data_IF_938040434200
#
_entry.id   IF_938040434200
#
_cell.length_a   1.000
_cell.length_b   1.000
_cell.length_c   1.000
_cell.angle_alpha   90.00
_cell.angle_beta   90.00
_cell.angle_gamma   90.00
#
_symmetry.space_group_name_H-M   'P 1'
#
loop_
_entity.id
_entity.type
_entity.pdbx_description
1 polymer ?
#
# COMPACT_ATOMS: atom_id res chain seq x y z
N UNK A 1 25.03 40.70 -12.90
CA UNK A 1 25.12 39.34 -13.99
C UNK A 1 24.03 38.79 -14.16
N UNK A 2 23.10 38.76 -14.93
CA UNK A 2 21.65 37.95 -14.99
C UNK A 2 21.88 36.31 -15.05
N UNK A 3 21.60 35.64 -14.25
CA UNK A 3 21.43 34.03 -14.14
C UNK A 3 20.53 33.87 -15.18
N UNK A 4 21.07 33.39 -16.09
CA UNK A 4 20.43 32.72 -17.25
C UNK A 4 19.79 31.53 -16.85
N UNK A 5 18.43 31.12 -16.97
CA UNK A 5 17.68 30.28 -16.23
C UNK A 5 18.09 28.96 -17.26
N UNK A 6 18.96 28.52 -17.15
CA UNK A 6 19.07 27.17 -17.81
C UNK A 6 18.44 25.96 -17.91
N UNK A 7 17.76 26.08 -19.22
CA UNK A 7 16.52 25.10 -19.58
C UNK A 7 16.88 23.50 -19.32
N UNK A 8 16.13 22.43 -18.80
CA UNK A 8 16.14 20.82 -18.68
C UNK A 8 17.12 19.93 -19.25
N UNK A 9 17.18 20.46 -20.64
CA UNK A 9 17.89 19.92 -21.55
C UNK A 9 19.38 20.19 -21.67
N UNK A 10 19.70 21.58 -21.37
CA UNK A 10 20.99 21.99 -21.25
C UNK A 10 21.71 21.61 -20.04
N UNK A 11 20.75 20.97 -18.85
CA UNK A 11 21.24 20.90 -17.24
C UNK A 11 21.76 19.43 -17.62
N UNK A 12 20.98 18.27 -18.37
CA UNK A 12 21.28 17.10 -18.51
C UNK A 12 22.69 16.95 -19.95
N UNK A 13 22.56 17.60 -20.63
CA UNK A 13 24.01 17.75 -21.52
C UNK A 13 24.92 18.32 -20.43
N UNK A 14 24.78 19.04 -19.87
CA UNK A 14 26.42 19.43 -18.80
C UNK A 14 26.67 18.45 -17.48
N UNK A 15 25.30 17.79 -17.12
CA UNK A 15 25.36 16.28 -16.39
C UNK A 15 26.56 15.12 -17.14
N UNK A 16 26.32 15.35 -18.42
CA UNK A 16 26.66 14.16 -19.09
C UNK A 16 28.18 14.49 -19.71
N UNK A 17 28.49 15.97 -19.54
CA UNK A 17 29.94 16.40 -20.26
C UNK A 17 30.73 15.97 -18.61
N UNK A 18 30.36 16.11 -17.39
CA UNK A 18 31.27 16.15 -16.02
C UNK A 18 31.87 14.73 -15.89
N UNK A 19 32.86 14.40 -15.33
CA UNK A 19 33.52 13.28 -15.49
C UNK A 19 32.86 12.51 -13.79
N UNK A 20 32.86 11.20 -13.70
CA UNK A 20 32.15 10.59 -13.07
C UNK A 20 32.95 10.84 -11.25
N UNK A 21 33.79 11.46 -11.08
CA UNK A 21 34.25 11.93 -10.04
C UNK A 21 33.81 13.30 -9.75
N UNK A 22 33.59 14.08 -10.46
CA UNK A 22 33.32 15.28 -10.36
C UNK A 22 31.61 15.03 -9.93
N UNK A 23 30.94 13.99 -10.54
CA UNK A 23 28.94 13.62 -10.11
C UNK A 23 29.22 13.02 -8.71
N UNK A 24 30.24 12.65 -8.27
CA UNK A 24 30.09 11.52 -6.55
C UNK A 24 30.52 12.91 -6.52
N UNK A 25 31.29 13.81 -6.38
CA UNK A 25 31.80 14.71 -5.19
C UNK A 25 30.36 15.81 -4.94
N UNK A 26 29.49 16.30 -6.00
CA UNK A 26 28.47 17.18 -6.18
C UNK A 26 27.09 16.55 -5.33
N UNK A 27 27.14 15.13 -5.42
CA UNK A 27 26.06 14.24 -4.57
C UNK A 27 26.92 14.45 -3.06
N UNK A 28 27.64 14.00 -3.08
CA UNK A 28 28.32 14.51 -1.60
C UNK A 28 27.99 15.38 -0.57
N UNK A 29 28.65 16.77 -1.61
CA UNK A 29 27.94 18.39 -1.20
C UNK A 29 26.69 17.73 -0.79
N UNK A 30 25.93 17.54 -1.51
CA UNK A 30 24.78 17.90 -2.05
C UNK A 30 23.63 17.04 -0.76
N UNK A 31 24.18 16.02 -0.15
CA UNK A 31 23.67 15.28 1.07
C UNK A 31 24.18 15.58 2.09
N UNK A 32 25.57 16.14 2.17
CA UNK A 32 26.24 17.24 3.24
C UNK A 32 25.05 18.25 4.20
N UNK A 33 25.21 19.09 2.55
CA UNK A 33 24.04 20.30 2.76
C UNK A 33 22.57 19.72 3.23
N UNK A 34 22.47 18.62 2.78
CA UNK A 34 21.03 18.04 3.25
C UNK A 34 20.67 17.82 4.98
N UNK A 35 22.06 17.36 5.38
CA UNK A 35 22.13 16.91 6.67
C UNK A 35 22.50 18.01 7.69
N UNK A 36 23.15 19.12 7.14
CA UNK A 36 22.72 20.43 8.16
C UNK A 36 22.03 20.92 7.90
N UNK A 37 21.26 21.09 6.99
CA UNK A 37 19.84 21.57 7.17
C UNK A 37 18.76 20.80 8.24
N UNK A 38 18.76 19.98 8.00
CA UNK A 38 18.07 18.76 9.00
C UNK A 38 18.79 18.91 10.91
N UNK A 39 19.73 19.31 10.52
CA UNK A 39 20.15 19.24 12.16
C UNK A 39 19.54 21.11 12.47
N UNK A 40 19.75 21.67 11.57
CA UNK A 40 19.65 23.45 11.97
C UNK A 40 17.96 23.73 12.40
N UNK A 41 17.28 22.91 11.60
CA UNK A 41 16.03 22.66 11.86
C UNK A 41 15.43 21.65 13.10
N UNK A 42 16.13 21.05 13.65
CA UNK A 42 16.22 20.56 15.13
C UNK A 42 16.05 21.40 15.85
N UNK A 43 17.23 22.00 16.55
CA UNK A 43 18.06 22.44 17.18
C UNK A 43 17.18 23.96 17.49
N UNK A 44 16.59 24.46 16.52
CA UNK A 44 15.23 25.69 16.43
C UNK A 44 14.07 25.12 16.79
N UNK A 45 13.81 23.76 16.29
CA UNK A 45 12.49 23.77 16.83
C UNK A 45 12.56 23.00 18.45
N UNK A 46 13.35 22.60 18.78
CA UNK A 46 13.55 22.55 20.35
C UNK A 46 13.54 23.82 21.73
N UNK A 47 14.52 25.12 20.83
CA UNK A 47 14.85 26.14 21.55
C UNK A 47 13.01 26.61 21.73
N UNK A 48 12.44 26.34 20.23
CA UNK A 48 10.99 27.11 20.25
C UNK A 48 9.71 26.06 21.21
N UNK A 49 10.10 24.85 21.65
CA UNK A 49 8.58 24.18 22.62
C UNK A 49 8.96 24.75 24.35
N UNK A 50 10.38 25.23 24.55
CA UNK A 50 10.43 26.03 25.65
C UNK A 50 9.99 27.18 25.88
N UNK A 51 9.46 28.07 25.14
CA UNK A 51 8.73 29.13 25.11
C UNK A 51 7.78 29.74 24.95
N UNK A 52 7.12 28.13 24.16
CA UNK A 52 5.27 28.87 24.09
C UNK A 52 4.29 27.88 25.54
N UNK A 53 4.80 28.05 26.13
CA UNK A 53 4.10 27.91 27.17
C UNK A 53 3.72 28.67 28.49
N UNK A 54 3.93 30.00 27.61
CA UNK A 54 2.77 31.49 27.99
C UNK A 54 2.26 32.32 26.82
N UNK A 55 1.45 32.68 27.06
CA UNK A 55 0.78 33.34 26.32
C UNK A 55 -0.26 33.29 25.36
N UNK A 56 -2.07 33.09 24.67
CA UNK A 56 -2.74 33.24 24.07
C UNK A 56 -2.83 34.62 23.31
N UNK A 57 -2.76 34.62 22.10
CA UNK A 57 -3.50 35.65 20.90
C UNK A 57 -3.36 35.41 19.46
N UNK A 58 -4.52 35.14 18.75
CA UNK A 58 -4.57 36.11 17.34
C UNK A 58 -3.76 35.78 15.69
N UNK A 59 -4.81 35.74 15.24
CA UNK A 59 -4.48 35.78 13.65
C UNK A 59 -2.70 35.94 13.21
N UNK A 60 -2.70 35.40 11.80
CA UNK A 60 -1.54 35.31 10.81
C UNK A 60 -1.41 34.17 10.46
N UNK A 61 -1.76 34.26 8.81
CA UNK A 61 -2.00 33.53 7.49
C UNK A 61 -0.49 33.09 6.70
N UNK A 62 0.13 32.29 7.06
CA UNK A 62 0.61 31.78 5.62
C UNK A 62 0.89 30.20 5.52
N UNK A 63 1.24 29.70 4.42
CA UNK A 63 0.54 28.24 4.26
C UNK A 63 1.71 27.10 4.52
N UNK A 64 1.62 26.44 5.76
CA UNK A 64 2.48 25.55 6.02
C UNK A 64 2.02 24.51 4.74
N UNK A 65 3.40 24.32 3.77
CA UNK A 65 3.32 23.05 3.15
C UNK A 65 2.85 21.63 3.79
N UNK A 66 1.45 21.35 4.03
CA UNK A 66 0.89 19.98 4.35
C UNK A 66 1.27 19.10 3.66
N UNK A 67 2.08 18.19 4.35
CA UNK A 67 2.48 16.82 4.24
C UNK A 67 1.31 16.19 4.13
N UNK A 68 0.79 15.68 2.82
CA UNK A 68 -0.71 15.17 2.58
C UNK A 68 -0.87 14.25 3.82
N UNK A 69 -1.72 14.78 4.58
CA UNK A 69 -2.16 13.38 5.81
C UNK A 69 -2.69 12.21 5.18
N UNK A 70 -2.07 10.92 5.49
CA UNK A 70 -2.42 9.62 4.90
C UNK A 70 -3.95 9.89 5.85
N UNK A 71 -4.73 9.35 4.24
CA UNK A 71 -6.06 9.64 4.59
C UNK A 71 -6.92 8.23 5.48
N UNK A 72 -5.96 7.88 6.29
CA UNK A 72 -6.27 6.48 7.49
C UNK A 72 -6.02 7.39 8.72
N UNK A 73 -6.18 8.42 8.53
CA UNK A 73 -5.89 8.85 10.19
C UNK A 73 -7.50 9.28 10.65
N UNK A 74 -7.72 8.57 11.84
CA UNK A 74 -8.97 9.65 12.85
C UNK A 74 -9.23 10.42 12.30
N UNK A 75 -8.80 11.20 11.85
CA UNK A 75 -9.13 12.88 10.94
C UNK A 75 -9.07 12.72 10.09
N UNK A 76 -8.92 11.95 9.01
CA UNK A 76 -9.87 11.56 7.95
C UNK A 76 -10.85 12.74 7.68
N UNK A 77 -11.45 13.75 6.30
CA UNK A 77 -12.57 13.67 5.39
C UNK A 77 -13.06 12.52 4.47
N UNK A 78 -13.75 11.92 5.23
CA UNK A 78 -14.72 11.12 4.50
C UNK A 78 -15.15 11.19 3.03
N UNK A 79 -15.63 10.65 2.31
CA UNK A 79 -16.10 11.38 0.59
C UNK A 79 -17.08 11.54 0.70
N UNK A 80 -17.81 12.91 0.16
CA UNK A 80 -18.76 13.71 0.38
C UNK A 80 -18.92 14.97 1.67
N UNK A 81 -17.82 14.73 2.56
CA UNK A 81 -17.66 15.42 3.42
C UNK A 81 -18.14 14.62 4.64
N UNK A 82 -18.05 13.16 4.84
CA UNK A 82 -18.62 12.52 5.59
C UNK A 82 -16.95 12.34 6.69
N UNK A 83 -17.72 11.85 8.44
CA UNK A 83 -16.15 11.85 9.37
C UNK A 83 -16.13 10.72 9.43
N UNK A 84 -14.63 10.64 9.47
CA UNK A 84 -13.93 9.37 9.53
C UNK A 84 -12.84 8.67 8.49
N UNK A 85 -12.04 8.03 8.70
CA UNK A 85 -11.21 7.07 7.57
C UNK A 85 -11.87 6.26 6.50
N UNK A 86 -11.52 6.80 5.41
CA UNK A 86 -12.25 6.26 3.76
C UNK A 86 -11.56 4.96 3.85
N UNK A 87 -12.38 3.72 3.71
CA UNK A 87 -11.53 2.16 3.17
C UNK A 87 -11.98 2.38 1.69
N UNK A 88 -10.51 1.96 0.82
CA UNK A 88 -10.31 2.19 -0.54
C UNK A 88 -10.05 0.62 -1.09
N UNK A 89 -10.69 -0.22 -1.67
CA UNK A 89 -9.88 -0.96 -2.84
C UNK A 89 -9.80 -0.67 -3.93
N UNK A 90 -8.68 -2.18 -4.25
CA UNK A 90 -8.06 -1.31 -5.69
C UNK A 90 -9.21 -2.43 -6.02
N UNK A 91 -9.11 -2.20 -8.07
CA UNK A 91 -9.44 -2.86 -8.45
C UNK A 91 -8.39 -2.82 -9.97
N UNK A 92 -7.83 -3.87 -10.13
CA UNK A 92 -7.31 -3.98 -10.93
C UNK A 92 -6.95 -4.79 -12.38
N UNK A 93 -6.59 -5.03 -13.05
CA UNK A 93 -6.65 -5.95 -14.50
C UNK A 93 -7.92 -5.65 -15.55
N UNK A 94 -8.06 -4.06 -15.30
CA UNK A 94 -9.66 -3.57 -15.97
C UNK A 94 -9.16 -3.33 -17.25
N UNK A 95 -10.20 -4.18 -18.62
CA UNK A 95 -10.02 -3.54 -19.93
C UNK A 95 -10.46 -1.77 -19.92
N UNK A 96 -9.22 -1.56 -20.86
CA UNK A 96 -8.98 -0.02 -20.97
C UNK A 96 -10.05 0.80 -21.89
N UNK A 97 -11.12 0.16 -21.87
CA UNK A 97 -12.43 0.46 -22.88
C UNK A 97 -13.64 0.42 -21.93
N UNK A 98 -13.34 0.29 -20.46
CA UNK A 98 -14.14 0.12 -19.48
C UNK A 98 -14.96 1.40 -18.92
N UNK A 99 -16.23 1.35 -18.99
CA UNK A 99 -16.88 2.60 -18.88
C UNK A 99 -17.36 2.42 -16.96
N UNK A 100 -17.41 3.50 -16.52
CA UNK A 100 -17.60 3.69 -14.83
C UNK A 100 -18.85 2.88 -14.43
N UNK A 101 -20.04 3.07 -15.41
CA UNK A 101 -21.65 2.54 -15.35
C UNK A 101 -20.98 1.00 -15.16
N UNK A 102 -20.34 0.11 -16.19
CA UNK A 102 -20.40 -0.98 -15.80
C UNK A 102 -19.70 -1.54 -14.71
N UNK A 103 -18.47 -1.00 -14.42
CA UNK A 103 -18.10 -0.76 -12.84
C UNK A 103 -19.28 -0.89 -11.41
N UNK A 104 -20.09 0.30 -12.33
CA UNK A 104 -21.65 -0.14 -10.44
C UNK A 104 -22.29 -0.97 -11.09
N UNK A 105 -22.61 -1.47 -12.08
CA UNK A 105 -23.18 -2.50 -12.65
C UNK A 105 -22.63 -3.84 -11.77
N UNK A 106 -21.34 -4.18 -11.81
CA UNK A 106 -20.64 -5.03 -11.51
C UNK A 106 -20.70 -5.25 -10.43
N UNK A 107 -20.52 -4.18 -9.34
CA UNK A 107 -20.16 -3.79 -7.66
C UNK A 107 -22.00 -3.18 -7.26
N UNK A 108 -22.68 -3.69 -7.61
CA UNK A 108 -23.89 -3.47 -7.34
C UNK A 108 -24.47 -3.62 -6.03
N UNK A 109 -23.81 -4.82 -5.78
CA UNK A 109 -24.37 -5.29 -4.18
C UNK A 109 -23.39 -4.25 -3.62
N UNK A 110 -21.86 -4.29 -3.46
CA UNK A 110 -21.24 -4.07 -2.48
C UNK A 110 -21.53 -1.84 -2.20
N UNK A 111 -21.96 -1.12 -3.43
CA UNK A 111 -22.40 0.05 -3.31
C UNK A 111 -21.34 0.75 -3.24
N UNK A 112 -20.30 0.99 -3.85
CA UNK A 112 -19.31 1.75 -3.84
C UNK A 112 -20.14 3.35 -3.41
N UNK A 113 -19.33 4.11 -2.61
CA UNK A 113 -19.56 5.66 -2.45
C UNK A 113 -18.47 6.43 -3.81
N UNK A 114 -17.83 6.47 -3.86
CA UNK A 114 -16.88 6.70 -4.77
C UNK A 114 -16.41 5.93 -5.49
N UNK A 115 -16.07 5.73 -6.89
CA UNK A 115 -15.49 5.18 -7.97
C UNK A 115 -14.45 5.66 -8.51
N UNK A 116 -13.07 5.59 -8.54
CA UNK A 116 -11.89 6.68 -9.62
C UNK A 116 -11.33 5.63 -10.46
N UNK A 117 -11.63 5.85 -11.40
CA UNK A 117 -11.47 5.01 -12.64
C UNK A 117 -10.21 5.86 -13.04
N UNK A 118 -8.88 4.69 -13.27
CA UNK A 118 -7.85 5.54 -14.44
C UNK A 118 -7.76 4.63 -15.92
N UNK A 119 -8.43 4.70 -16.49
CA UNK A 119 -8.40 4.07 -17.75
C UNK A 119 -6.98 4.12 -18.33
N UNK A 120 -6.37 4.84 -18.47
CA UNK A 120 -4.90 4.40 -18.67
C UNK A 120 -4.02 3.90 -18.33
N UNK A 121 -4.23 3.39 -16.89
CA UNK A 121 -3.40 1.67 -16.22
C UNK A 121 -4.43 1.31 -16.24
N UNK A 122 -5.71 0.99 -16.92
CA UNK A 122 -6.46 0.00 -16.39
C UNK A 122 -6.90 -0.61 -14.77
N UNK A 123 -7.07 0.67 -14.09
CA UNK A 123 -7.05 0.04 -12.37
C UNK A 123 -8.57 1.60 -12.01
N UNK A 124 -8.99 0.29 -10.90
CA UNK A 124 -10.34 1.74 -10.43
C UNK A 124 -9.85 1.62 -9.07
N UNK A 125 -10.25 2.51 -8.31
CA UNK A 125 -10.40 2.40 -6.89
C UNK A 125 -11.95 3.14 -6.14
N UNK A 126 -12.18 1.82 -5.64
CA UNK A 126 -14.01 1.91 -4.85
C UNK A 126 -13.54 2.86 -3.31
N UNK A 127 -13.68 3.52 -3.55
CA UNK A 127 -13.58 4.27 -2.14
C UNK A 127 -15.27 4.20 -1.22
N UNK A 128 -15.62 3.95 -0.33
CA UNK A 128 -16.11 3.79 1.27
C UNK A 128 -15.97 4.37 1.74
N UNK A 129 -17.31 5.12 2.46
CA UNK A 129 -17.27 5.62 3.83
C UNK A 129 -17.41 5.17 5.20
N UNK A 130 -16.48 5.48 5.96
CA UNK A 130 -16.78 4.75 7.52
C UNK A 130 -17.91 5.40 8.10
N UNK A 131 -18.86 5.53 7.56
CA UNK A 131 -20.24 6.68 8.29
C UNK A 131 -20.93 5.05 9.10
N UNK A 132 -20.74 3.68 8.74
CA UNK A 132 -22.16 3.10 8.85
C UNK A 132 -21.43 1.59 9.30
N UNK A 133 -21.75 1.04 9.99
CA UNK A 133 -21.24 -0.88 10.16
C UNK A 133 -21.48 -1.45 9.12
N UNK A 134 -21.78 -1.44 8.09
CA UNK A 134 -22.50 -2.19 6.92
C UNK A 134 -21.04 -2.18 6.31
N UNK A 135 -19.96 -1.09 6.30
CA UNK A 135 -19.07 -1.36 5.48
C UNK A 135 -18.31 -2.02 5.32
N UNK A 136 -18.21 -3.15 6.24
CA UNK A 136 -16.91 -4.11 6.20
C UNK A 136 -18.15 -5.56 5.34
N UNK A 137 -19.48 -5.37 5.41
CA UNK A 137 -19.95 -6.43 4.50
C UNK A 137 -20.12 -6.15 2.92
N UNK A 138 -20.28 -4.35 3.09
CA UNK A 138 -20.18 -4.27 1.69
C UNK A 138 -18.67 -4.31 1.19
N UNK A 139 -17.57 -4.25 1.85
CA UNK A 139 -15.83 -4.52 1.68
C UNK A 139 -16.28 -6.40 1.08
N UNK A 140 -16.72 -6.76 2.08
CA UNK A 140 -16.52 -8.91 1.67
C UNK A 140 -17.20 -9.10 0.50
N UNK A 141 -18.14 -8.52 0.18
CA UNK A 141 -19.05 -8.32 -0.86
C UNK A 141 -18.36 -8.01 -1.98
N UNK A 142 -17.71 -6.92 -1.99
CA UNK A 142 -16.66 -6.47 -3.23
C UNK A 142 -15.30 -7.46 -3.41
N UNK A 143 -14.98 -8.29 -2.23
CA UNK A 143 -13.81 -8.46 -2.18
C UNK A 143 -14.08 -10.12 -2.57
N UNK A 144 -14.89 -10.95 -2.33
CA UNK A 144 -15.93 -11.54 -3.16
C UNK A 144 -15.72 -11.76 -4.67
N UNK A 145 -15.74 -10.67 -5.38
CA UNK A 145 -15.35 -10.56 -6.66
C UNK A 145 -14.08 -10.17 -7.55
N UNK A 146 -13.53 -10.94 -7.07
CA UNK A 146 -12.06 -11.00 -6.85
C UNK A 146 -11.80 -12.26 -7.55
N UNK A 147 -11.35 -12.22 -9.00
CA UNK A 147 -10.93 -13.00 -10.20
C UNK A 147 -12.65 -12.89 -10.92
N UNK A 148 -13.84 -12.45 -10.74
CA UNK A 148 -14.84 -12.14 -11.73
C UNK A 148 -14.28 -11.73 -13.05
N UNK A 149 -14.85 -12.47 -13.84
CA UNK A 149 -14.54 -11.95 -15.06
C UNK A 149 -15.57 -10.70 -15.71
N UNK A 150 -14.98 -9.70 -16.15
CA UNK A 150 -15.45 -8.55 -17.10
C UNK A 150 -14.78 -8.65 -18.39
N UNK A 151 -15.90 -8.40 -19.07
CA UNK A 151 -15.86 -8.38 -20.77
C UNK A 151 -14.42 -9.62 -20.85
N UNK A 152 -14.50 -10.52 -20.61
CA UNK A 152 -12.97 -11.73 -20.80
C UNK A 152 -12.02 -11.70 -19.96
N UNK A 153 -12.02 -10.90 -18.87
CA UNK A 153 -10.65 -10.30 -18.04
C UNK A 153 -11.03 -10.59 -16.73
N UNK A 154 -10.38 -11.49 -16.15
CA UNK A 154 -10.68 -12.18 -14.76
C UNK A 154 -10.14 -10.22 -14.44
N UNK A 155 -10.69 -9.82 -13.06
CA UNK A 155 -10.41 -8.64 -12.66
C UNK A 155 -9.18 -8.98 -10.84
N UNK A 156 -8.80 -8.20 -10.46
CA UNK A 156 -8.26 -8.52 -9.16
C UNK A 156 -8.68 -6.91 -8.41
N UNK A 157 -9.53 -7.72 -7.15
CA UNK A 157 -10.21 -7.12 -6.22
C UNK A 157 -9.21 -6.94 -4.75
N UNK A 158 -8.49 -5.77 -4.29
CA UNK A 158 -7.75 -6.00 -3.21
C UNK A 158 -7.84 -4.83 -2.33
N UNK A 159 -7.91 -4.99 -1.11
CA UNK A 159 -7.79 -4.11 -0.03
C UNK A 159 -6.12 -3.08 -0.31
N UNK A 160 -6.24 -2.00 0.10
CA UNK A 160 -5.22 -0.98 -0.33
C UNK A 160 -4.76 -1.20 1.04
N UNK A 161 -3.47 -0.63 1.11
CA UNK A 161 -2.64 -0.76 2.53
C UNK A 161 -2.68 0.79 3.08
N UNK A 162 -2.61 1.16 2.16
CA UNK A 162 -2.97 2.98 2.02
C UNK A 162 -1.11 3.27 2.06
N UNK A 163 -1.03 4.56 1.96
CA UNK A 163 0.33 4.98 1.31
C UNK A 163 0.46 6.19 0.57
N UNK A 164 -0.29 5.40 -0.41
CA UNK A 164 -0.42 6.57 -2.05
C UNK A 164 1.05 5.63 -3.04
N UNK A 165 0.58 5.60 -4.11
CA UNK A 165 1.93 5.02 -5.46
C UNK A 165 2.80 4.14 -4.82
N UNK A 166 3.80 4.37 -5.22
CA UNK A 166 4.73 3.72 -5.43
C UNK A 166 5.56 4.09 -3.90
N UNK A 167 5.19 4.95 -2.95
CA UNK A 167 5.92 5.00 -2.00
C UNK A 167 6.49 3.94 -0.80
N UNK A 168 7.90 4.37 -0.36
CA UNK A 168 8.64 3.41 0.54
C UNK A 168 7.29 2.97 1.81
N UNK A 169 6.53 3.76 2.33
CA UNK A 169 5.54 3.42 3.07
C UNK A 169 4.64 2.40 2.73
N UNK A 170 4.32 2.70 1.32
CA UNK A 170 3.12 1.42 0.71
C UNK A 170 4.13 -0.23 0.63
N UNK A 171 5.30 0.00 0.04
CA UNK A 171 5.89 -1.21 0.27
C UNK A 171 6.13 -1.82 1.25
N UNK A 172 6.79 -1.22 2.21
CA UNK A 172 6.73 -1.68 3.56
C UNK A 172 5.74 -1.85 4.20
N UNK A 173 4.45 -1.38 3.97
CA UNK A 173 3.30 -2.17 4.54
C UNK A 173 2.90 -3.03 3.70
N UNK A 174 3.48 -3.12 2.28
CA UNK A 174 3.14 -4.35 1.51
C UNK A 174 4.14 -5.62 1.85
N UNK A 175 5.34 -5.51 2.71
CA UNK A 175 6.22 -6.44 2.99
C UNK A 175 5.97 -6.89 4.35
N UNK A 176 6.04 -6.24 5.18
CA UNK A 176 5.03 -6.41 6.22
C UNK A 176 3.39 -7.67 6.40
N UNK A 177 3.02 -7.49 5.60
CA UNK A 177 1.90 -8.30 5.09
C UNK A 177 1.66 -9.42 4.45
N UNK A 178 2.89 -9.23 3.36
CA UNK A 178 3.47 -10.88 2.77
C UNK A 178 4.02 -11.20 3.73
N UNK A 179 5.23 -10.83 4.56
CA UNK A 179 5.95 -11.63 5.84
C UNK A 179 4.92 -12.45 6.50
N UNK A 180 4.49 -11.96 7.26
CA UNK A 180 3.08 -12.51 8.03
C UNK A 180 2.02 -13.32 7.33
N UNK A 181 1.78 -13.32 5.71
CA UNK A 181 0.93 -14.22 4.81
C UNK A 181 1.80 -15.59 5.00
N UNK A 182 3.11 -15.50 4.59
CA UNK A 182 4.34 -16.15 4.62
C UNK A 182 4.31 -17.13 5.78
N UNK A 183 4.57 -16.29 6.80
CA UNK A 183 4.76 -17.12 8.21
C UNK A 183 3.67 -18.08 8.26
N UNK A 184 1.93 -17.18 8.35
CA UNK A 184 0.97 -18.40 8.28
C UNK A 184 0.62 -19.45 7.34
N UNK A 185 1.51 -19.22 6.27
CA UNK A 185 1.50 -20.37 5.33
C UNK A 185 2.45 -21.33 5.72
N UNK A 186 3.80 -21.02 6.13
CA UNK A 186 4.92 -22.05 6.73
C UNK A 186 4.35 -22.69 7.84
N UNK A 187 3.56 -22.10 9.14
CA UNK A 187 3.24 -22.63 9.85
C UNK A 187 1.99 -23.89 9.52
N UNK A 188 0.73 -23.41 8.64
CA UNK A 188 0.37 -24.11 8.44
C UNK A 188 0.96 -25.47 7.52
N UNK A 189 1.77 -25.43 6.86
CA UNK A 189 2.78 -26.47 6.16
C UNK A 189 3.02 -27.23 6.97
N UNK A 190 3.77 -26.58 8.04
CA UNK A 190 4.45 -27.30 9.46
C UNK A 190 3.16 -28.35 9.96
N UNK A 191 2.19 -27.86 10.22
CA UNK A 191 1.00 -28.51 10.37
C UNK A 191 0.43 -29.83 10.15
N UNK A 192 0.28 -29.45 8.85
CA UNK A 192 -0.34 -30.32 7.73
C UNK A 192 1.13 -31.63 7.66
N UNK A 193 2.32 -31.44 7.32
CA UNK A 193 3.26 -32.34 7.69
C UNK A 193 3.53 -32.92 8.90
N UNK A 194 2.92 -32.34 10.19
CA UNK A 194 3.31 -33.25 11.35
C UNK A 194 2.04 -34.37 11.98
N UNK A 195 0.93 -33.53 10.89
CA UNK A 195 -0.22 -34.77 10.89
C UNK A 195 -0.07 -36.00 10.01
N UNK A 196 0.57 -35.79 8.60
CA UNK A 196 0.93 -36.72 7.96
C UNK A 196 1.93 -37.67 8.58
N UNK A 197 2.63 -37.46 9.67
CA UNK A 197 4.32 -37.87 9.75
C UNK A 197 3.43 -38.63 11.26
N UNK A 198 2.11 -38.38 11.53
CA UNK A 198 1.72 -38.90 13.23
C UNK A 198 0.34 -39.98 12.34
N UNK A 199 0.39 -39.90 10.87
CA UNK A 199 -0.90 -40.62 10.43
C UNK A 199 0.14 -41.51 9.67
N UNK A 200 1.28 -41.64 9.71
CA UNK A 200 2.26 -42.93 8.87
C UNK A 200 2.10 -44.14 9.97
N UNK A 201 1.65 -45.03 9.35
CA UNK A 201 2.28 -46.46 10.07
C UNK A 201 3.11 -46.75 10.52
N UNK A 202 4.09 -47.53 11.57
CA UNK A 202 5.05 -47.39 11.95
C UNK A 202 5.87 -48.71 10.55
N UNK A 203 7.22 -48.07 10.33
CA UNK A 203 7.97 -49.07 9.49
C UNK A 203 7.54 -50.85 9.46
N UNK A 204 6.91 -51.16 8.88
CA UNK A 204 6.89 -52.76 9.16
C UNK A 204 7.80 -53.20 8.18
N UNK A 205 8.77 -53.73 8.27
CA UNK A 205 10.36 -54.27 7.36
C UNK A 205 9.83 -54.19 6.30
N UNK A 206 10.42 -53.51 5.31
CA UNK A 206 10.12 -54.21 3.63
C UNK A 206 8.84 -54.34 3.08
N UNK A 207 7.94 -54.28 4.13
CA UNK A 207 6.31 -55.03 3.58
C UNK A 207 4.94 -54.00 3.55
N UNK A 208 4.86 -53.39 2.01
CA UNK A 208 3.83 -52.38 1.99
C UNK A 208 2.68 -52.95 2.73
N UNK A 209 2.18 -51.65 3.20
CA UNK A 209 0.95 -51.35 4.76
C UNK A 209 -0.09 -52.06 4.17
N UNK A 210 -0.50 -52.68 3.09
CA UNK A 210 -2.17 -52.99 3.05
C UNK A 210 -1.53 -54.49 2.91
N UNK A 211 -0.43 -55.41 2.86
CA UNK A 211 0.04 -56.53 2.67
C UNK A 211 0.16 -56.87 4.34
N UNK A 212 0.33 -56.04 5.52
CA UNK A 212 0.30 -56.13 6.27
C UNK A 212 -0.60 -56.02 7.31
N UNK A 213 -1.24 -55.43 7.00
CA UNK A 213 -2.81 -55.38 7.65
C UNK A 213 -3.92 -56.71 7.40
N UNK A 214 -3.62 -57.75 6.31
CA UNK A 214 -3.86 -58.77 6.08
C UNK A 214 -3.39 -60.01 6.94
N UNK A 215 -2.51 -59.76 7.28
CA UNK A 215 -1.93 -60.84 8.49
C UNK A 215 -1.88 -60.37 9.50
N UNK A 216 -2.74 -59.78 9.88
CA UNK A 216 -3.11 -59.24 11.82
C UNK A 216 -4.65 -59.82 11.98
N UNK A 217 -5.22 -60.42 11.02
CA UNK A 217 -6.74 -61.01 11.09
C UNK A 217 -7.09 -62.47 10.97
N UNK A 218 -5.95 -63.30 11.81
CA UNK A 218 -6.28 -64.29 12.10
C UNK A 218 -6.13 -64.54 13.79
#
# INVERSE_FOLDING_TARGET
MAEEKVNKKKQKALAFRKSKEEREQEKAAKAEQKIKAEQETKTTTEKRKAEDESEAGQDGEEPVKKKRKTRRGKKGKGVNGGKGPRFILFVGNLPFDIQQAELVAHFKNANPDRIRLRKEKGIAFLEFDNDNKEIQRKMDLALRLHHSVIRKRKINVELTVGGGGNSENRQQKLKEKNDKLEEERRERKKKEDAQKKKDEPAPTGGMHPARAALLKKD
#
